data_IF_110615224845
#
_entry.id   IF_110615224845
#
_cell.length_a   1.000
_cell.length_b   1.000
_cell.length_c   1.000
_cell.angle_alpha   90.00
_cell.angle_beta   90.00
_cell.angle_gamma   90.00
#
_symmetry.space_group_name_H-M   'P 1'
#
loop_
_entity.id
_entity.type
_entity.pdbx_description
1 polymer ?
#
# COMPACT_ATOMS: atom_id res chain seq x y z
N UNK A 1 12.63 18.28 17.48
CA UNK A 1 11.99 17.36 18.12
C UNK A 1 11.76 16.11 17.48
N UNK A 2 13.43 15.40 16.93
CA UNK A 2 12.81 14.16 16.19
C UNK A 2 13.26 13.59 16.57
N UNK A 3 11.88 12.21 16.93
CA UNK A 3 11.35 11.40 18.10
C UNK A 3 12.21 9.84 16.91
N UNK A 4 12.82 10.00 16.95
CA UNK A 4 14.05 8.30 16.58
C UNK A 4 13.23 7.41 17.47
N UNK A 5 12.61 6.26 17.21
CA UNK A 5 11.72 5.78 18.05
C UNK A 5 13.11 4.75 18.03
N UNK A 6 13.97 4.44 19.13
CA UNK A 6 15.41 3.43 18.73
C UNK A 6 14.22 2.25 18.82
N UNK A 7 14.35 1.20 18.30
CA UNK A 7 13.89 -0.51 18.63
C UNK A 7 15.05 -0.67 19.52
N UNK A 8 14.35 -1.03 20.91
CA UNK A 8 15.24 -1.07 21.78
C UNK A 8 15.74 -2.60 21.93
N UNK A 9 15.87 -3.86 21.39
CA UNK A 9 16.34 -4.73 21.29
C UNK A 9 17.43 -5.28 20.02
N UNK A 10 18.05 -4.19 19.40
CA UNK A 10 19.36 -3.90 18.30
C UNK A 10 20.67 -4.10 19.37
N UNK A 11 21.40 -4.89 19.59
CA UNK A 11 22.71 -4.38 19.71
C UNK A 11 23.30 -3.53 18.45
N UNK A 12 24.32 -2.33 18.83
CA UNK A 12 24.30 -1.36 18.39
C UNK A 12 25.10 -2.18 17.01
N UNK A 13 25.13 -1.92 15.97
CA UNK A 13 25.77 -2.67 14.78
C UNK A 13 27.78 -2.24 15.24
N UNK A 14 28.07 -1.08 15.65
CA UNK A 14 29.35 -1.17 16.13
C UNK A 14 29.74 -2.34 16.62
N UNK A 15 29.67 -3.07 17.96
CA UNK A 15 29.87 -4.20 18.53
C UNK A 15 29.71 -4.66 17.96
N UNK A 16 29.02 -5.55 16.72
CA UNK A 16 29.49 -6.72 15.88
C UNK A 16 30.39 -6.97 14.71
N UNK A 17 31.06 -5.23 14.85
CA UNK A 17 32.33 -5.34 14.01
C UNK A 17 33.35 -5.14 14.58
N UNK A 18 33.60 -5.05 15.85
CA UNK A 18 34.66 -4.46 16.92
C UNK A 18 35.91 -5.16 16.75
N UNK A 19 35.74 -6.30 16.10
CA UNK A 19 37.16 -7.18 15.62
C UNK A 19 37.81 -6.59 14.15
N UNK A 20 37.00 -5.78 13.38
CA UNK A 20 37.44 -5.66 12.06
C UNK A 20 38.73 -4.26 12.68
N UNK A 21 39.20 -4.06 11.27
CA UNK A 21 40.35 -2.93 11.33
C UNK A 21 38.96 -1.83 10.61
N UNK A 22 39.54 -0.22 11.19
CA UNK A 22 38.59 1.09 11.54
C UNK A 22 38.21 1.04 10.38
N UNK A 23 38.73 0.76 9.00
CA UNK A 23 38.50 1.25 7.70
C UNK A 23 37.53 -0.04 7.06
N UNK A 24 38.03 -0.88 7.45
CA UNK A 24 36.99 -1.69 7.19
C UNK A 24 35.66 -1.88 7.63
N UNK A 25 35.66 -1.56 8.99
CA UNK A 25 34.05 -1.66 10.52
C UNK A 25 33.52 -0.27 9.69
N UNK A 26 34.06 0.80 9.49
CA UNK A 26 33.09 1.98 8.60
C UNK A 26 32.82 2.12 7.21
N UNK A 27 33.18 0.91 6.36
CA UNK A 27 32.62 0.68 5.25
C UNK A 27 31.45 -0.99 4.97
N UNK A 28 31.70 -1.32 6.15
CA UNK A 28 30.42 -1.89 6.78
C UNK A 28 29.45 -1.43 6.94
N UNK A 29 29.67 -0.91 8.46
CA UNK A 29 28.27 0.32 9.44
C UNK A 29 27.71 1.51 8.44
N UNK A 30 28.49 2.04 7.08
CA UNK A 30 27.78 2.73 6.10
C UNK A 30 27.06 1.63 4.81
N UNK A 31 27.70 0.61 5.10
CA UNK A 31 27.00 -0.83 3.96
C UNK A 31 25.43 -1.33 4.50
N UNK A 32 25.54 -1.19 6.23
CA UNK A 32 24.57 -1.42 6.86
C UNK A 32 23.28 -0.73 6.62
N UNK A 33 21.90 -1.33 5.97
CA UNK A 33 20.77 -0.30 5.51
C UNK A 33 20.43 0.11 4.54
N UNK A 34 21.45 -0.51 3.64
CA UNK A 34 21.10 -0.42 1.94
C UNK A 34 19.69 -0.55 1.33
N UNK A 35 18.73 -0.90 2.18
CA UNK A 35 17.36 -1.23 1.03
C UNK A 35 17.06 0.06 0.91
N UNK A 36 17.05 0.99 2.04
CA UNK A 36 16.56 2.56 1.53
C UNK A 36 17.49 3.13 0.25
N UNK A 37 18.59 3.69 0.85
CA UNK A 37 19.72 3.60 -0.23
C UNK A 37 19.36 3.42 -1.44
N UNK A 38 19.32 1.92 -1.96
CA UNK A 38 19.25 1.39 -3.43
C UNK A 38 17.85 1.32 -3.72
N UNK A 39 16.66 1.38 -3.07
CA UNK A 39 15.43 1.22 -3.09
C UNK A 39 14.81 2.59 -2.61
N UNK A 40 15.12 3.93 -2.92
CA UNK A 40 14.55 4.74 -3.42
C UNK A 40 12.78 4.73 -3.23
N UNK A 41 11.74 4.46 -2.31
CA UNK A 41 10.85 4.35 -2.75
C UNK A 41 9.79 5.82 -3.74
N UNK A 42 9.55 5.21 -4.57
CA UNK A 42 8.69 5.91 -5.47
C UNK A 42 7.54 6.75 -4.75
N UNK A 43 7.75 8.42 -5.11
CA UNK A 43 6.96 9.30 -4.16
C UNK A 43 5.59 8.82 -3.96
N UNK A 44 5.09 8.74 -3.08
CA UNK A 44 3.41 8.42 -3.02
C UNK A 44 2.98 9.69 -4.09
N UNK A 45 2.08 8.88 -4.86
CA UNK A 45 1.21 9.55 -5.64
C UNK A 45 0.39 10.88 -5.45
N UNK A 46 0.30 11.80 -6.31
CA UNK A 46 -0.14 13.24 -5.26
C UNK A 46 -1.61 12.50 -5.42
N UNK A 47 -2.19 13.00 -4.09
CA UNK A 47 -3.66 12.70 -3.38
C UNK A 47 -3.78 11.60 -2.79
N UNK A 48 -3.02 10.08 -3.17
CA UNK A 48 -2.80 9.05 -2.58
C UNK A 48 -3.34 8.80 -1.44
N UNK A 49 -3.20 9.60 -0.26
CA UNK A 49 -3.11 9.31 1.18
C UNK A 49 -3.96 10.83 1.61
N UNK A 50 -4.78 11.33 0.58
CA UNK A 50 -6.19 12.12 1.02
C UNK A 50 -7.21 11.42 1.73
N UNK A 51 -7.62 12.18 2.97
CA UNK A 51 -8.55 11.13 3.32
C UNK A 51 -9.93 11.58 2.88
N UNK A 52 -10.88 10.68 2.16
CA UNK A 52 -12.06 10.95 1.35
C UNK A 52 -12.14 10.86 -0.26
N UNK A 53 -13.36 10.55 -0.02
CA UNK A 53 -13.52 10.23 -1.49
C UNK A 53 -13.56 11.89 -2.69
N UNK A 54 -12.57 12.33 -3.66
CA UNK A 54 -12.77 13.41 -4.58
C UNK A 54 -13.97 13.64 -5.00
N UNK A 55 -14.55 14.92 -4.90
CA UNK A 55 -15.89 15.58 -5.58
C UNK A 55 -15.54 14.92 -6.90
N UNK A 56 -16.60 14.89 -7.59
CA UNK A 56 -16.99 14.62 -9.07
C UNK A 56 -16.27 15.37 -9.87
N UNK A 57 -16.13 17.08 -9.64
CA UNK A 57 -15.39 17.57 -10.02
C UNK A 57 -14.04 17.82 -10.38
N UNK A 58 -13.83 17.43 -8.65
CA UNK A 58 -12.19 17.35 -8.51
C UNK A 58 -11.73 15.66 -9.50
N UNK A 59 -12.39 15.03 -9.40
CA UNK A 59 -11.92 13.69 -10.23
C UNK A 59 -11.70 13.98 -11.52
N UNK A 60 -12.99 14.91 -12.15
CA UNK A 60 -12.47 15.62 -14.02
C UNK A 60 -11.10 16.42 -14.11
N UNK A 61 -10.96 17.41 -13.25
CA UNK A 61 -9.79 18.02 -12.69
C UNK A 61 -8.46 17.41 -13.00
N UNK A 62 -8.32 16.11 -11.77
CA UNK A 62 -7.36 15.11 -11.52
C UNK A 62 -7.63 14.32 -13.39
N UNK A 63 -8.30 14.53 -13.93
CA UNK A 63 -8.13 13.06 -15.00
C UNK A 63 -8.36 11.48 -14.57
N UNK A 64 -9.50 11.43 -13.35
CA UNK A 64 -9.83 10.44 -13.21
C UNK A 64 -11.02 9.89 -13.90
N UNK A 65 -11.72 10.89 -14.45
CA UNK A 65 -13.51 10.69 -15.32
C UNK A 65 -12.95 11.51 -16.65
N UNK A 66 -12.68 11.20 -17.65
CA UNK A 66 -12.71 11.51 -19.04
C UNK A 66 -14.72 11.77 -19.39
N UNK A 67 -14.37 13.00 -19.93
CA UNK A 67 -15.71 13.53 -20.25
C UNK A 67 -16.01 13.14 -22.08
N UNK A 68 -16.16 11.78 -22.02
CA UNK A 68 -16.22 11.06 -22.90
C UNK A 68 -17.94 11.56 -23.66
N UNK A 69 -18.10 12.80 -24.51
CA UNK A 69 -19.10 12.69 -25.13
C UNK A 69 -20.28 11.43 -25.61
N UNK A 70 -19.73 10.51 -25.86
CA UNK A 70 -20.08 8.81 -26.02
C UNK A 70 -20.52 8.15 -24.95
N UNK A 71 -21.60 8.02 -24.44
CA UNK A 71 -22.09 7.20 -23.45
C UNK A 71 -21.52 5.80 -23.68
N UNK A 72 -20.92 5.60 -22.84
CA UNK A 72 -19.86 3.69 -22.95
C UNK A 72 -20.96 2.82 -23.16
N UNK A 73 -21.07 2.13 -24.03
CA UNK A 73 -21.77 1.10 -24.24
C UNK A 73 -21.93 -0.40 -22.94
N UNK A 74 -22.57 0.13 -21.95
CA UNK A 74 -22.82 -0.35 -20.90
C UNK A 74 -23.42 -2.00 -21.83
N UNK A 75 -22.46 -3.16 -21.73
CA UNK A 75 -22.77 -4.38 -21.99
C UNK A 75 -24.29 -4.90 -20.80
N UNK A 76 -25.04 -4.44 -21.13
CA UNK A 76 -26.22 -5.18 -20.01
C UNK A 76 -26.33 -6.84 -20.10
N UNK A 77 -26.24 -6.95 -19.18
CA UNK A 77 -26.63 -8.51 -19.00
C UNK A 77 -27.63 -9.21 -19.79
N UNK A 78 -27.38 -10.22 -20.67
CA UNK A 78 -28.30 -10.35 -21.61
C UNK A 78 -29.62 -11.14 -20.72
N UNK A 79 -29.29 -11.87 -19.48
CA UNK A 79 -29.51 -13.33 -18.76
C UNK A 79 -29.97 -12.91 -17.37
N UNK A 80 -31.10 -12.75 -16.96
CA UNK A 80 -31.51 -12.61 -15.41
C UNK A 80 -30.42 -13.12 -14.96
N UNK A 81 -30.08 -12.77 -13.01
CA UNK A 81 -29.77 -13.44 -12.76
C UNK A 81 -30.75 -14.50 -12.01
N UNK A 82 -30.13 -15.71 -11.98
CA UNK A 82 -31.27 -16.63 -11.33
C UNK A 82 -30.44 -17.16 -10.00
N UNK A 83 -30.92 -16.79 -9.07
CA UNK A 83 -30.86 -16.80 -7.84
C UNK A 83 -31.18 -18.37 -7.22
N UNK A 84 -30.62 -19.12 -7.37
CA UNK A 84 -30.62 -20.86 -6.59
C UNK A 84 -30.42 -21.20 -5.04
N UNK A 85 -31.04 -20.43 -4.64
CA UNK A 85 -31.39 -20.46 -3.22
C UNK A 85 -31.88 -21.76 -3.14
N UNK A 86 -31.16 -22.67 -1.80
CA UNK A 86 -31.36 -23.80 -1.70
C UNK A 86 -33.03 -23.47 -0.24
N UNK A 87 -33.65 -24.25 -0.24
CA UNK A 87 -33.87 -23.66 0.73
C UNK A 87 -34.14 -24.72 1.88
N UNK A 88 -33.78 -24.24 3.16
CA UNK A 88 -33.35 -24.59 4.54
C UNK A 88 -34.73 -25.43 4.96
N UNK A 89 -34.60 -26.78 5.03
CA UNK A 89 -35.39 -27.59 5.30
C UNK A 89 -35.61 -27.45 6.90
N UNK A 90 -37.12 -26.95 6.95
CA UNK A 90 -37.56 -26.74 8.81
C UNK A 90 -37.37 -27.90 9.37
N UNK A 91 -36.42 -28.09 10.24
CA UNK A 91 -36.39 -29.19 11.16
C UNK A 91 -37.23 -28.60 12.81
N UNK A 92 -38.77 -29.17 12.28
CA UNK A 92 -39.48 -29.05 13.48
C UNK A 92 -39.17 -30.02 14.59
N UNK A 93 -38.39 -29.31 15.56
CA UNK A 93 -38.15 -30.80 16.83
C UNK A 93 -39.35 -30.30 17.44
N UNK A 94 -39.84 -31.26 17.95
CA UNK A 94 -41.02 -31.56 18.50
C UNK A 94 -40.97 -31.98 20.09
#
# INVERSE_FOLDING_TARGET
>A
MDVLRKCSNALPLPQYYADLPEEERQKKLSACSRHRFRYIPPSTPENFWEVGFPSTQTCVERGYIREDNEPEQRMRRRRPYNATFSPKGNKQET
#
